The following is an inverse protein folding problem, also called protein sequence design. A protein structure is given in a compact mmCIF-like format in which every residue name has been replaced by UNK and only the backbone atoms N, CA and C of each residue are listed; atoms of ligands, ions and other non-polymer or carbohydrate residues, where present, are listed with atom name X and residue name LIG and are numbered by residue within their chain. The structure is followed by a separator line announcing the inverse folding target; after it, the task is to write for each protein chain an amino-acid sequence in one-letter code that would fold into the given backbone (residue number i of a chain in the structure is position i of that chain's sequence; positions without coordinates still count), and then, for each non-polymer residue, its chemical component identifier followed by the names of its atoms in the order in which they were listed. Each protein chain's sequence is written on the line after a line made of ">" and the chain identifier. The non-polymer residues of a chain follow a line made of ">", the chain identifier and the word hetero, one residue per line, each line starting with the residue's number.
data_IF_874897237436
#
_entry.id   IF_874897237436
#
_cell.length_a   1.000
_cell.length_b   1.000
_cell.length_c   1.000
_cell.angle_alpha   90.00
_cell.angle_beta   90.00
_cell.angle_gamma   90.00
#
_symmetry.space_group_name_H-M   'P 1'
#
loop_
_entity.id
_entity.type
_entity.pdbx_description
1 polymer ?
#
# COMPACT_ATOMS: atom_id res chain seq x y z
N UNK A 1 -8.89 -12.89 -5.19
CA UNK A 1 -10.01 -11.71 -5.23
C UNK A 1 -11.49 -12.02 -6.08
N UNK A 2 -12.11 -12.83 -5.74
CA UNK A 2 -13.62 -12.47 -6.53
C UNK A 2 -13.84 -11.16 -6.65
N UNK A 3 -14.62 -10.71 -7.27
CA UNK A 3 -14.76 -9.38 -7.52
C UNK A 3 -14.16 -7.97 -7.73
N UNK A 4 -12.82 -8.79 -7.81
CA UNK A 4 -11.76 -7.34 -8.28
C UNK A 4 -12.16 -6.46 -9.62
N UNK A 5 -12.63 -7.21 -10.35
CA UNK A 5 -13.08 -6.54 -11.77
C UNK A 5 -11.83 -6.47 -12.89
N UNK A 6 -10.68 -7.50 -12.89
CA UNK A 6 -9.54 -7.28 -13.35
C UNK A 6 -9.88 -7.97 -14.86
N UNK A 7 -9.88 -7.23 -15.74
CA UNK A 7 -10.03 -7.96 -16.81
C UNK A 7 -9.12 -7.40 -18.31
N UNK A 8 -8.71 -8.34 -19.11
CA UNK A 8 -7.81 -7.69 -20.03
C UNK A 8 -8.78 -7.15 -21.28
N UNK A 9 -7.97 -6.31 -21.92
CA UNK A 9 -8.94 -5.58 -22.86
C UNK A 9 -8.40 -5.31 -24.21
N UNK A 10 -8.90 -6.23 -25.31
CA UNK A 10 -8.40 -6.31 -26.77
C UNK A 10 -9.00 -4.94 -27.21
N UNK A 11 -8.02 -3.52 -27.71
CA UNK A 11 -8.75 -2.96 -28.90
C UNK A 11 -8.34 -3.33 -30.15
N UNK A 12 -9.40 -3.41 -31.19
CA UNK A 12 -9.14 -3.87 -32.46
C UNK A 12 -9.64 -2.89 -33.44
N UNK A 13 -8.38 -2.58 -34.47
CA UNK A 13 -9.52 -1.07 -35.22
C UNK A 13 -10.12 -0.38 -34.90
N UNK A 14 -9.72 0.24 -33.14
CA UNK A 14 -10.47 1.52 -32.83
C UNK A 14 -9.76 2.73 -32.95
N UNK A 15 -10.48 3.41 -33.62
CA UNK A 15 -9.73 4.80 -34.09
C UNK A 15 -9.97 5.71 -32.73
N UNK A 16 -8.88 6.73 -32.19
CA UNK A 16 -8.74 7.29 -31.19
C UNK A 16 -8.28 8.90 -31.93
N UNK A 17 -9.24 10.07 -31.94
CA UNK A 17 -8.87 11.36 -32.39
C UNK A 17 -8.02 11.95 -31.65
N UNK A 18 -7.02 12.69 -32.09
CA UNK A 18 -5.83 13.02 -31.56
C UNK A 18 -6.12 13.85 -30.39
N UNK A 19 -7.46 14.53 -29.80
CA UNK A 19 -7.73 15.43 -28.66
C UNK A 19 -7.88 14.14 -27.61
N UNK A 20 -8.07 12.81 -28.09
CA UNK A 20 -7.89 12.10 -26.69
C UNK A 20 -6.68 11.33 -26.47
N UNK A 21 -5.71 11.49 -27.42
CA UNK A 21 -4.39 10.91 -27.04
C UNK A 21 -3.78 12.11 -25.96
N UNK A 22 -3.48 11.41 -24.91
CA UNK A 22 -2.53 12.17 -23.72
C UNK A 22 -1.18 12.34 -24.05
N UNK A 23 -0.99 11.41 -24.35
CA UNK A 23 1.22 11.43 -24.72
C UNK A 23 1.32 10.11 -25.85
N UNK A 24 2.14 10.80 -26.73
CA UNK A 24 3.04 9.84 -27.73
C UNK A 24 4.16 10.36 -27.33
N UNK A 25 5.15 9.84 -27.41
CA UNK A 25 5.34 8.59 -26.80
C UNK A 25 4.79 8.43 -24.99
N UNK A 26 4.31 7.35 -25.04
CA UNK A 26 3.58 7.37 -23.60
C UNK A 26 4.17 7.19 -22.47
N UNK A 27 5.59 6.96 -22.25
CA UNK A 27 6.46 6.04 -21.47
C UNK A 27 7.32 7.70 -20.45
N UNK A 28 7.77 8.51 -21.31
CA UNK A 28 7.83 9.44 -20.40
C UNK A 28 6.90 10.38 -19.58
N UNK A 29 5.97 10.32 -19.97
CA UNK A 29 4.61 10.62 -19.01
C UNK A 29 4.42 9.78 -18.20
N UNK A 30 4.20 8.37 -18.40
CA UNK A 30 4.18 7.30 -17.25
C UNK A 30 5.31 7.73 -16.31
N UNK A 31 6.52 8.10 -16.43
CA UNK A 31 7.36 8.24 -15.74
C UNK A 31 7.39 9.22 -14.93
N UNK A 32 7.07 10.45 -15.81
CA UNK A 32 6.51 11.91 -14.86
C UNK A 32 5.24 11.65 -13.71
N UNK A 33 4.24 10.80 -14.04
CA UNK A 33 3.31 10.53 -12.89
C UNK A 33 3.52 9.45 -12.08
N UNK A 34 4.39 8.28 -11.89
CA UNK A 34 4.63 7.07 -11.25
C UNK A 34 4.65 7.76 -9.84
N UNK A 35 5.33 9.00 -9.47
CA UNK A 35 4.93 9.13 -7.98
C UNK A 35 4.11 9.34 -7.08
N UNK A 36 2.68 9.84 -8.33
CA UNK A 36 1.54 10.39 -7.81
C UNK A 36 1.03 8.78 -7.97
N UNK A 37 1.14 8.14 -9.04
CA UNK A 37 0.08 7.14 -8.83
C UNK A 37 0.56 6.05 -7.46
N UNK A 38 2.05 6.18 -7.18
CA UNK A 38 2.45 5.06 -6.18
C UNK A 38 1.80 5.91 -4.73
N UNK A 39 1.98 7.43 -4.61
CA UNK A 39 1.23 8.23 -3.44
C UNK A 39 -0.40 8.11 -3.09
N UNK A 40 -0.78 7.37 -4.60
CA UNK A 40 -2.44 7.87 -4.64
C UNK A 40 -2.90 5.64 -3.89
N UNK A 41 -1.51 4.74 -3.70
CA UNK A 41 -1.81 3.97 -3.62
C UNK A 41 -1.78 3.55 -2.21
N UNK A 42 -1.55 4.33 -1.48
CA UNK A 42 -1.00 4.60 -0.05
C UNK A 42 -2.35 4.84 0.85
N UNK A 43 -3.62 5.19 0.44
CA UNK A 43 -5.06 5.09 0.78
C UNK A 43 -5.70 3.40 1.33
N UNK A 44 -4.97 2.54 -0.18
CA UNK A 44 -5.28 0.91 0.65
C UNK A 44 -4.66 0.71 1.60
N UNK A 45 -3.44 0.72 1.42
CA UNK A 45 -2.23 0.44 3.06
C UNK A 45 -2.50 0.68 4.45
N UNK A 46 -3.15 1.99 4.15
CA UNK A 46 -3.50 2.37 5.80
C UNK A 46 -4.98 2.14 6.08
N UNK A 47 -6.13 2.33 4.95
CA UNK A 47 -6.96 1.76 5.53
C UNK A 47 -7.12 0.05 5.59
N UNK A 48 -6.93 -0.53 5.54
CA UNK A 48 -6.53 -1.93 5.83
C UNK A 48 -6.01 -1.98 6.84
N UNK A 49 -4.40 -1.48 7.46
CA UNK A 49 -4.31 -1.25 8.44
C UNK A 49 -5.35 -0.68 9.62
N UNK A 50 -5.81 0.33 9.49
CA UNK A 50 -7.12 0.74 10.43
C UNK A 50 -8.07 0.04 10.64
N UNK A 51 -8.38 -0.51 9.83
CA UNK A 51 -9.32 -1.54 9.89
C UNK A 51 -8.95 -2.94 10.48
N UNK A 52 -7.79 -3.79 10.87
CA UNK A 52 -7.07 -4.27 11.71
C UNK A 52 -6.92 -3.88 12.94
N UNK A 53 -7.04 -2.09 13.00
CA UNK A 53 -6.66 -1.97 14.14
C UNK A 53 -8.39 -1.80 14.83
N UNK A 54 -9.63 -1.61 14.44
CA UNK A 54 -10.67 -1.79 14.93
C UNK A 54 -10.86 -3.28 15.14
N UNK A 55 -10.16 -4.39 14.44
CA UNK A 55 -10.59 -5.67 14.69
C UNK A 55 -9.90 -6.13 16.12
N UNK A 56 -8.73 -5.37 16.42
CA UNK A 56 -8.06 -5.90 17.69
C UNK A 56 -8.76 -4.94 18.62
N UNK A 57 -9.20 -3.96 18.90
CA UNK A 57 -10.31 -3.39 19.90
C UNK A 57 -11.21 -3.62 19.95
N UNK A 58 -11.95 -4.11 19.41
CA UNK A 58 -13.36 -5.07 19.43
C UNK A 58 -13.16 -6.48 20.09
N UNK A 59 -12.03 -7.09 20.29
CA UNK A 59 -11.79 -7.90 21.43
C UNK A 59 -11.02 -7.63 22.67
N UNK A 60 -10.75 -6.22 22.80
CA UNK A 60 -9.85 -5.52 24.31
C UNK A 60 -10.84 -6.08 25.50
N UNK A 61 -11.88 -5.69 25.40
CA UNK A 61 -12.83 -6.53 26.44
C UNK A 61 -12.63 -7.91 27.00
N UNK A 62 -12.54 -8.19 26.12
CA UNK A 62 -12.63 -10.10 26.28
C UNK A 62 -11.66 -10.74 26.31
N UNK A 63 -10.41 -10.30 25.84
CA UNK A 63 -9.24 -11.12 25.59
C UNK A 63 -7.95 -10.14 25.88
N UNK A 64 -8.03 -8.95 26.44
CA UNK A 64 -7.12 -7.75 26.94
C UNK A 64 -6.14 -8.82 27.92
N UNK A 65 -6.66 -9.08 28.54
CA UNK A 65 -5.72 -9.81 29.46
C UNK A 65 -4.85 -10.83 29.47
N UNK A 66 -4.64 -11.40 28.15
CA UNK A 66 -4.24 -12.34 27.51
C UNK A 66 -3.38 -11.54 26.27
N UNK A 67 -4.17 -10.98 25.54
CA UNK A 67 -3.66 -10.43 24.20
C UNK A 67 -2.72 -9.27 24.55
N UNK A 68 -2.45 -8.49 26.07
CA UNK A 68 -1.12 -7.25 26.34
C UNK A 68 -0.11 -8.41 26.08
N UNK A 69 0.11 -9.52 26.20
CA UNK A 69 1.67 -10.17 25.84
C UNK A 69 1.85 -10.65 24.39
N UNK A 70 1.25 -10.07 23.35
CA UNK A 70 1.33 -9.98 22.23
C UNK A 70 2.17 -8.29 21.78
N UNK A 71 3.35 -8.66 20.81
CA UNK A 71 4.25 -8.12 20.29
C UNK A 71 3.63 -6.75 19.76
N UNK A 72 2.41 -7.08 18.83
CA UNK A 72 1.45 -5.81 18.20
C UNK A 72 0.82 -5.35 19.06
N UNK A 73 0.77 -4.22 19.59
CA UNK A 73 -0.88 -3.70 20.14
C UNK A 73 -1.49 -2.32 18.87
N UNK A 74 -3.02 -2.34 19.17
CA UNK A 74 -3.57 -1.21 18.41
C UNK A 74 -3.02 0.39 18.57
N UNK A 75 -2.26 0.69 19.99
CA UNK A 75 -1.66 1.81 19.72
C UNK A 75 0.00 1.97 19.23
N UNK A 76 0.51 0.83 19.16
CA UNK A 76 1.32 1.06 18.16
C UNK A 76 1.25 1.12 16.66
N UNK A 77 0.67 0.13 16.27
CA UNK A 77 -0.09 0.14 14.60
C UNK A 77 -0.77 1.55 14.95
N UNK A 78 -1.53 1.99 15.19
CA UNK A 78 -2.00 3.51 14.94
C UNK A 78 -0.93 4.58 14.82
N UNK A 79 0.33 4.26 15.58
CA UNK A 79 1.77 5.27 15.81
C UNK A 79 2.23 5.37 14.06
N UNK A 80 2.09 3.68 13.95
CA UNK A 80 2.50 4.10 12.20
C UNK A 80 1.61 4.37 11.76
N UNK A 81 0.28 4.12 11.83
CA UNK A 81 -0.56 4.80 10.54
C UNK A 81 -0.66 6.44 10.29
N UNK A 82 -0.10 6.91 11.64
CA UNK A 82 -0.71 8.23 11.84
C UNK A 82 0.92 8.89 11.00
N UNK A 83 1.82 8.21 11.34
CA UNK A 83 3.19 8.87 10.87
C UNK A 83 3.40 8.44 9.54
N UNK A 84 2.91 7.13 8.87
CA UNK A 84 2.88 7.07 7.07
C UNK A 84 1.73 7.98 6.61
N UNK A 85 0.41 8.58 7.09
CA UNK A 85 -0.61 9.29 6.70
C UNK A 85 0.23 10.83 6.58
N UNK A 86 0.49 11.23 7.64
CA UNK A 86 1.91 12.36 7.65
C UNK A 86 2.66 12.36 6.83
N UNK A 87 3.24 11.33 6.57
CA UNK A 87 4.76 11.56 5.41
C UNK A 87 3.90 11.45 3.97
N UNK A 88 2.72 10.75 3.52
CA UNK A 88 1.99 10.75 2.58
C UNK A 88 1.40 11.92 2.05
N UNK A 89 1.38 13.10 2.97
CA UNK A 89 0.44 14.25 2.98
C UNK A 89 1.28 15.14 2.93
N UNK A 90 2.59 14.83 3.23
CA UNK A 90 3.76 16.11 3.54
C UNK A 90 4.27 15.75 1.65
N UNK A 91 4.76 14.35 0.96
CA UNK A 91 4.88 14.42 -0.24
C UNK A 91 4.33 14.53 -1.25
N UNK A 92 3.22 14.50 -0.92
CA UNK A 92 1.93 14.84 -1.78
C UNK A 92 1.59 16.57 -2.10
N UNK A 93 2.58 17.34 -1.38
CA UNK A 93 2.66 18.60 -1.41
C UNK A 93 3.58 18.69 -2.72
N UNK A 94 4.20 18.21 -3.34
CA UNK A 94 5.26 18.56 -4.22
C UNK A 94 5.00 17.16 -5.43
N UNK A 95 3.66 16.88 -5.52
CA UNK A 95 3.83 15.36 -6.32
C UNK A 95 4.74 14.78 -7.79
N UNK A 96 5.14 16.04 -8.25
CA UNK A 96 5.63 15.78 -9.63
C UNK A 96 7.06 16.18 -9.47
N UNK A 97 7.91 16.30 -8.19
CA UNK A 97 9.12 16.48 -7.89
C UNK A 97 9.81 15.14 -8.49
N UNK A 98 10.87 14.88 -9.23
CA UNK A 98 11.46 14.10 -10.02
C UNK A 98 12.94 13.75 -9.20
N UNK A 99 13.35 14.38 -8.24
CA UNK A 99 15.06 14.49 -7.72
C UNK A 99 14.56 12.82 -7.03
N UNK A 100 15.87 12.18 -7.02
CA UNK A 100 16.25 11.11 -6.72
C UNK A 100 15.85 10.85 -5.03
N UNK A 101 16.14 11.45 -4.24
CA UNK A 101 15.42 11.40 -2.69
C UNK A 101 14.12 11.75 -2.81
N UNK A 102 13.40 12.30 -3.56
CA UNK A 102 12.01 12.25 -3.72
C UNK A 102 11.36 11.14 -3.76
N UNK A 103 11.67 10.92 -5.20
CA UNK A 103 11.70 9.51 -5.51
C UNK A 103 11.73 7.90 -4.51
N UNK A 104 13.05 8.28 -3.93
CA UNK A 104 13.35 7.30 -2.88
C UNK A 104 12.66 7.05 -1.96
N UNK A 105 12.32 7.98 -1.18
CA UNK A 105 10.94 8.27 -0.54
C UNK A 105 9.91 7.93 -0.47
N UNK A 106 9.10 8.49 -1.60
CA UNK A 106 7.91 7.99 -2.20
C UNK A 106 7.89 6.41 -1.73
N UNK A 107 8.97 5.37 -2.43
CA UNK A 107 9.15 4.02 -3.27
C UNK A 107 9.17 3.36 -1.61
N UNK A 108 10.24 3.98 -0.46
CA UNK A 108 10.68 3.70 1.06
C UNK A 108 9.23 3.57 1.75
N UNK A 109 8.33 4.84 1.28
CA UNK A 109 6.87 5.12 2.39
C UNK A 109 6.17 3.92 1.39
N UNK A 110 5.84 3.67 0.68
CA UNK A 110 4.98 2.83 0.10
C UNK A 110 5.68 1.25 0.64
N UNK A 111 6.81 0.94 0.22
CA UNK A 111 7.65 -0.35 0.58
C UNK A 111 6.94 -0.66 2.40
N UNK A 112 7.47 0.65 3.06
CA UNK A 112 7.10 0.72 4.48
C UNK A 112 5.48 0.38 5.17
N UNK A 113 4.65 1.10 4.06
CA UNK A 113 3.46 0.97 4.51
C UNK A 113 2.84 -0.71 3.97
N UNK A 114 3.24 -1.09 3.11
CA UNK A 114 2.60 -2.57 2.76
C UNK A 114 3.32 -3.59 3.90
N UNK A 115 4.33 -3.47 4.58
CA UNK A 115 5.15 -4.17 5.44
C UNK A 115 4.18 -4.14 7.03
N UNK A 116 3.52 -2.50 7.05
CA UNK A 116 2.83 -2.23 7.88
C UNK A 116 1.57 -3.02 8.22
N UNK A 117 1.04 -3.27 6.94
CA UNK A 117 -0.21 -4.23 6.29
C UNK A 117 0.09 -5.09 6.77
N UNK A 118 0.75 -5.79 6.25
CA UNK A 118 0.89 -7.26 6.43
C UNK A 118 1.05 -7.53 8.16
N UNK A 119 2.02 -6.85 8.73
CA UNK A 119 2.00 -6.82 10.30
C UNK A 119 0.88 -6.38 11.04
N UNK A 120 0.06 -5.64 10.61
CA UNK A 120 -1.18 -5.47 11.11
C UNK A 120 -2.01 -6.32 10.68
N UNK A 121 -2.40 -7.12 10.02
CA UNK A 121 -3.29 -8.24 9.40
C UNK A 121 -2.88 -8.86 10.26
N UNK A 122 -1.51 -9.57 10.62
CA UNK A 122 -1.21 -10.81 11.43
C UNK A 122 -1.43 -10.64 13.04
N UNK A 123 -0.90 -9.30 12.95
CA UNK A 123 -1.62 -8.64 14.71
C UNK A 123 -3.40 -9.01 14.68
N UNK A 124 -4.02 -8.54 14.20
CA UNK A 124 -5.34 -8.27 14.13
C UNK A 124 -5.92 -10.06 14.19
N UNK A 125 -5.09 -11.00 13.31
CA UNK A 125 -5.84 -12.39 13.51
C UNK A 125 -4.91 -13.24 14.59
N UNK A 126 -3.91 -12.73 15.44
CA UNK A 126 -3.42 -13.23 16.39
C UNK A 126 -4.67 -12.79 17.72
N UNK A 127 -5.06 -11.55 18.08
CA UNK A 127 -5.53 -11.01 19.01
C UNK A 127 -7.15 -11.46 18.88
N UNK A 128 -7.57 -11.81 17.78
CA UNK A 128 -8.90 -12.46 17.83
C UNK A 128 -8.91 -13.66 17.77
N UNK A 129 -7.91 -14.46 17.56
CA UNK A 129 -7.89 -15.89 17.80
C UNK A 129 -8.33 -16.85 16.85
N UNK A 130 -9.01 -17.52 17.14
CA UNK A 130 -9.48 -19.31 16.35
C UNK A 130 -10.70 -18.29 15.94
N UNK A 131 -11.24 -17.05 16.46
CA UNK A 131 -12.37 -16.55 15.84
C UNK A 131 -12.16 -16.46 14.54
N UNK A 132 -11.20 -14.91 14.88
CA UNK A 132 -10.63 -14.23 13.73
C UNK A 132 -10.40 -15.10 12.44
N UNK A 133 -10.24 -16.24 12.29
CA UNK A 133 -9.82 -17.30 11.60
C UNK A 133 -10.42 -17.85 10.59
N UNK A 134 -12.15 -17.81 10.88
CA UNK A 134 -13.10 -18.15 10.10
C UNK A 134 -13.33 -17.76 8.99
N UNK A 135 -13.49 -18.13 7.55
CA UNK A 135 -13.54 -17.88 6.23
C UNK A 135 -14.25 -16.21 6.30
N UNK A 136 -15.73 -15.81 7.19
CA UNK A 136 -16.33 -15.12 7.32
C UNK A 136 -15.73 -13.74 8.00
N UNK A 137 -14.76 -14.25 8.67
CA UNK A 137 -14.44 -13.33 10.01
C UNK A 137 -13.53 -12.03 9.17
N UNK A 138 -13.75 -10.59 9.93
CA UNK A 138 -13.08 -9.97 8.89
C UNK A 138 -11.16 -9.78 9.34
N UNK A 139 -11.02 -10.70 10.11
CA UNK A 139 -9.38 -10.47 10.25
C UNK A 139 -8.95 -11.27 9.33
N UNK A 140 -10.04 -12.56 8.89
CA UNK A 140 -9.61 -13.24 8.04
C UNK A 140 -9.06 -12.69 6.46
N UNK A 141 -10.60 -12.01 6.05
CA UNK A 141 -10.35 -11.29 5.59
C UNK A 141 -9.12 -10.62 5.10
N UNK A 142 -9.00 -9.38 6.13
CA UNK A 142 -7.65 -8.32 6.42
C UNK A 142 -6.29 -9.09 6.15
N UNK A 143 -6.49 -10.26 6.04
CA UNK A 143 -4.99 -10.75 5.88
C UNK A 143 -4.97 -11.09 4.17
N UNK A 144 -5.75 -11.41 3.42
CA UNK A 144 -6.09 -11.72 1.99
C UNK A 144 -5.68 -9.92 1.40
N UNK A 145 -6.28 -8.89 1.87
CA UNK A 145 -6.11 -7.72 1.93
C UNK A 145 -4.80 -7.14 1.59
N UNK A 146 -4.40 -7.58 2.79
CA UNK A 146 -2.88 -7.11 3.39
C UNK A 146 -1.78 -7.87 2.40
N UNK A 147 -1.85 -9.24 2.09
CA UNK A 147 -0.83 -9.77 0.98
C UNK A 147 -1.18 -8.90 -0.81
N UNK A 148 -2.59 -8.43 -0.73
CA UNK A 148 -2.92 -8.14 -2.24
C UNK A 148 -1.94 -6.55 -2.08
N UNK A 149 -2.63 -5.51 -1.09
CA UNK A 149 -1.64 -4.28 -1.09
C UNK A 149 -0.22 -4.69 -1.46
N UNK A 150 0.57 -5.70 -0.63
CA UNK A 150 1.89 -5.97 -1.09
C UNK A 150 2.54 -6.60 -2.14
N UNK A 151 1.63 -6.96 -3.36
CA UNK A 151 1.69 -7.33 -4.25
C UNK A 151 0.73 -6.60 -5.29
N UNK A 152 0.07 -5.91 -5.17
CA UNK A 152 -0.53 -5.02 -6.61
C UNK A 152 0.60 -4.27 -6.96
N UNK A 153 0.44 -3.80 -8.07
CA UNK A 153 1.43 -2.86 -9.04
C UNK A 153 1.50 -1.49 -8.97
N UNK A 154 2.84 -0.86 -8.17
CA UNK A 154 4.12 -2.15 -8.12
C UNK A 154 4.08 -2.54 -7.18
N UNK A 155 4.10 -3.55 -7.10
CA UNK A 155 4.32 -4.83 -5.75
C UNK A 155 5.70 -4.54 -5.35
N UNK A 156 5.74 -5.19 -3.90
CA UNK A 156 7.31 -4.72 -3.19
C UNK A 156 8.55 -4.78 -3.90
N UNK A 157 8.54 -6.22 -4.54
CA UNK A 157 9.71 -6.57 -5.29
C UNK A 157 9.88 -5.76 -6.34
N UNK A 158 9.08 -4.60 -7.11
CA UNK A 158 9.22 -4.33 -8.18
C UNK A 158 9.80 -2.80 -7.66
N UNK A 159 9.04 -2.32 -6.72
CA UNK A 159 10.06 -0.87 -5.90
C UNK A 159 11.20 -1.38 -5.00
N UNK A 160 11.43 -2.13 -4.73
CA UNK A 160 12.62 -2.50 -3.96
C UNK A 160 13.46 -2.53 -5.68
N UNK A 161 13.11 -3.11 -6.69
CA UNK A 161 14.28 -2.93 -7.84
C UNK A 161 14.28 -1.55 -8.49
N UNK A 162 12.90 -0.99 -8.38
CA UNK A 162 13.26 0.17 -8.54
C UNK A 162 13.95 1.55 -7.97
N UNK A 163 14.34 1.31 -6.77
CA UNK A 163 14.87 2.12 -5.51
C UNK A 163 16.36 1.64 -5.86
N UNK A 164 16.59 0.71 -5.95
CA UNK A 164 18.08 0.09 -6.42
C UNK A 164 18.52 0.38 -7.61
N UNK A 165 17.67 0.55 -8.70
CA UNK A 165 18.15 1.70 -9.89
C UNK A 165 18.91 2.92 -9.41
N UNK A 166 17.75 3.75 -9.05
CA UNK A 166 17.74 4.88 -8.90
C UNK A 166 18.82 4.87 -8.02
N UNK A 167 19.49 4.39 -6.87
CA UNK A 167 21.05 4.49 -5.79
C UNK A 167 21.78 3.83 -6.83
N UNK A 168 21.98 3.45 -7.77
CA UNK A 168 23.16 2.72 -9.03
C UNK A 168 23.11 4.02 -10.29
N UNK A 169 22.25 4.18 -10.38
CA UNK A 169 22.41 5.41 -11.41
C UNK A 169 22.76 6.70 -11.06
N UNK A 170 24.68 6.68 -11.01
CA UNK A 170 25.04 8.06 -10.82
C UNK A 170 24.21 8.43 -12.31
N UNK A 171 23.41 9.70 -12.01
CA UNK A 171 22.68 10.26 -12.75
C UNK A 171 24.00 10.98 -13.91
N UNK A 172 23.43 10.71 -15.24
CA UNK A 172 24.08 11.39 -16.19
C UNK A 172 23.62 13.33 -15.86
N UNK A 173 25.12 13.66 -15.40
CA UNK A 173 24.68 15.15 -15.38
C UNK A 173 24.26 15.86 -16.65
#
# INVERSE_FOLDING_TARGET
>A
MEGSGTYGIGLNEYFVPNDDIIADPAKPFILKIRPVFILMQMGMGLGVIDGCIDDILSVENQLGHVNQFLQDQAGGLQTLVDGATKHTLKLAQTPFDTSQDYLLDVINLRINTAKYCLRASEAALMHTGARGYLASAAPQRRVREAQFVAIVTPAIKHLRYLAQQLMTEEMPA
#
